data_IF_437886786453
#
_entry.id   IF_437886786453
#
_cell.length_a   1.000
_cell.length_b   1.000
_cell.length_c   1.000
_cell.angle_alpha   90.00
_cell.angle_beta   90.00
_cell.angle_gamma   90.00
#
_symmetry.space_group_name_H-M   'P 1'
#
loop_
_entity.id
_entity.type
_entity.pdbx_description
1 polymer ?
#
# COMPACT_ATOMS: atom_id res chain seq x y z
N UNK A 1 -38.52 -33.97 -8.63
CA UNK A 1 -37.33 -33.74 -7.63
C UNK A 1 -36.92 -33.89 -8.27
N UNK A 2 -35.71 -32.64 -9.05
CA UNK A 2 -34.96 -31.68 -8.24
C UNK A 2 -33.97 -32.36 -7.50
N UNK A 3 -32.88 -32.38 -8.36
CA UNK A 3 -31.90 -32.61 -8.66
C UNK A 3 -30.52 -31.74 -9.27
N UNK A 4 -30.10 -30.61 -8.91
CA UNK A 4 -29.61 -29.75 -9.11
C UNK A 4 -29.62 -28.43 -8.77
N UNK A 5 -28.55 -28.45 -7.62
CA UNK A 5 -27.94 -26.73 -7.60
C UNK A 5 -27.40 -27.30 -6.21
N UNK A 6 -25.66 -27.47 -5.82
CA UNK A 6 -25.19 -27.53 -5.19
C UNK A 6 -23.56 -27.88 -5.01
N UNK A 7 -22.86 -28.21 -5.88
CA UNK A 7 -21.64 -28.05 -6.70
C UNK A 7 -20.81 -26.37 -6.94
N UNK A 8 -21.69 -26.08 -7.30
CA UNK A 8 -21.23 -24.47 -8.03
C UNK A 8 -20.70 -23.46 -6.85
N UNK A 9 -20.93 -23.45 -5.40
CA UNK A 9 -20.45 -22.67 -4.43
C UNK A 9 -19.44 -22.73 -3.66
N UNK A 10 -18.42 -24.06 -3.89
CA UNK A 10 -17.42 -23.82 -3.01
C UNK A 10 -16.19 -23.67 -3.79
N UNK A 11 -16.04 -23.64 -5.04
CA UNK A 11 -14.61 -23.57 -6.12
C UNK A 11 -14.04 -22.19 -6.01
N UNK A 12 -15.31 -21.04 -5.42
CA UNK A 12 -14.52 -19.47 -5.95
C UNK A 12 -13.89 -19.21 -4.34
N UNK A 13 -14.17 -19.87 -3.60
CA UNK A 13 -13.16 -18.93 -2.17
C UNK A 13 -11.42 -19.70 -2.03
N UNK A 14 -11.12 -20.72 -2.96
CA UNK A 14 -9.86 -21.37 -2.99
C UNK A 14 -8.75 -20.67 -3.44
N UNK A 15 -9.40 -19.87 -5.06
CA UNK A 15 -8.23 -19.21 -5.77
C UNK A 15 -8.16 -18.12 -5.85
N UNK A 16 -8.60 -17.30 -4.63
CA UNK A 16 -8.25 -15.94 -4.26
C UNK A 16 -6.89 -16.32 -3.50
N UNK A 17 -6.56 -17.12 -2.59
CA UNK A 17 -5.49 -17.22 -1.80
C UNK A 17 -4.29 -17.51 -2.65
N UNK A 18 -3.65 -17.34 -3.58
CA UNK A 18 -2.63 -17.21 -4.25
C UNK A 18 -2.29 -16.24 -4.90
N UNK A 19 -3.41 -15.31 -5.14
CA UNK A 19 -3.05 -13.85 -6.02
C UNK A 19 -2.33 -12.99 -5.29
N UNK A 20 -0.88 -12.84 -5.44
CA UNK A 20 -0.60 -11.27 -4.34
C UNK A 20 -1.03 -10.37 -4.94
N UNK A 21 -1.27 -9.04 -4.05
CA UNK A 21 -1.47 -8.23 -5.30
C UNK A 21 -0.43 -7.00 -5.75
N UNK A 22 -0.21 -6.91 -7.04
CA UNK A 22 0.45 -6.06 -7.51
C UNK A 22 0.49 -4.79 -7.34
N UNK A 23 1.50 -4.30 -6.78
CA UNK A 23 1.46 -2.95 -6.10
C UNK A 23 2.79 -1.89 -7.00
N UNK A 24 2.01 -0.84 -7.24
CA UNK A 24 3.59 0.31 -7.24
C UNK A 24 3.78 0.95 -5.75
N UNK A 25 4.60 0.74 -5.75
CA UNK A 25 5.44 1.14 -4.10
C UNK A 25 5.50 2.58 -3.72
N UNK A 26 5.01 3.81 -3.39
CA UNK A 26 5.90 4.97 -2.68
C UNK A 26 6.09 4.90 -1.30
N UNK A 27 6.95 5.23 -0.76
CA UNK A 27 7.57 5.02 0.44
C UNK A 27 8.14 7.13 0.68
N UNK A 28 7.46 7.18 1.96
CA UNK A 28 8.29 8.54 2.40
C UNK A 28 9.66 8.45 2.56
N UNK A 29 10.22 9.82 2.51
CA UNK A 29 11.77 10.15 2.64
C UNK A 29 12.49 9.32 3.81
N UNK A 30 11.40 10.12 4.92
CA UNK A 30 11.84 9.20 5.57
C UNK A 30 12.05 7.91 5.92
N UNK A 31 11.10 7.18 5.74
CA UNK A 31 11.51 5.78 5.50
C UNK A 31 12.41 5.32 4.87
N UNK A 32 12.85 5.97 3.43
CA UNK A 32 13.78 5.55 2.46
C UNK A 32 15.33 5.51 3.20
N UNK A 33 14.90 6.60 3.59
CA UNK A 33 16.32 6.83 4.65
C UNK A 33 17.12 6.13 5.46
N UNK A 34 16.14 5.32 5.92
CA UNK A 34 16.02 5.08 7.26
C UNK A 34 16.34 3.33 7.23
N UNK A 35 15.33 2.76 6.58
CA UNK A 35 15.30 1.64 6.59
C UNK A 35 15.85 0.86 4.74
N UNK A 36 16.18 -0.24 4.81
CA UNK A 36 17.41 -0.84 3.43
C UNK A 36 15.72 -0.81 2.71
N UNK A 37 15.83 -0.88 1.47
CA UNK A 37 14.47 -1.52 0.12
C UNK A 37 14.24 -2.92 0.53
N UNK A 38 15.21 -3.76 0.36
CA UNK A 38 15.02 -5.00 0.78
C UNK A 38 14.05 -5.35 2.35
N UNK A 39 14.07 -4.65 3.27
CA UNK A 39 13.29 -4.94 4.40
C UNK A 39 11.83 -5.07 4.11
N UNK A 40 11.58 -3.61 3.53
CA UNK A 40 9.89 -3.40 3.29
C UNK A 40 9.47 -3.72 2.26
N UNK A 41 10.08 -4.08 1.41
CA UNK A 41 9.59 -5.38 -0.03
C UNK A 41 9.62 -6.51 0.16
N UNK A 42 10.38 -6.93 1.47
CA UNK A 42 10.06 -8.79 1.84
C UNK A 42 9.27 -8.51 2.92
N UNK A 43 8.99 -7.31 3.80
CA UNK A 43 7.70 -7.38 4.53
C UNK A 43 6.26 -7.35 3.79
N UNK A 44 5.95 -6.36 2.50
CA UNK A 44 4.99 -6.76 1.83
C UNK A 44 4.60 -7.70 1.00
N UNK A 45 5.79 -8.69 0.62
CA UNK A 45 5.51 -9.72 0.33
C UNK A 45 5.07 -10.84 1.21
N UNK A 46 5.41 -10.97 2.72
CA UNK A 46 5.03 -11.75 3.63
C UNK A 46 3.35 -11.35 4.14
N UNK A 47 3.27 -10.23 3.80
CA UNK A 47 1.17 -9.77 3.97
C UNK A 47 0.23 -9.65 2.53
N UNK A 48 1.40 -10.30 1.27
CA UNK A 48 0.33 -10.59 0.49
C UNK A 48 0.46 -9.67 -0.70
N UNK A 49 1.59 -8.64 -1.13
CA UNK A 49 1.52 -7.67 -1.49
C UNK A 49 3.16 -8.11 -2.59
N UNK A 50 2.76 -8.05 -3.82
CA UNK A 50 4.20 -7.73 -4.54
C UNK A 50 4.71 -6.59 -5.36
N UNK A 51 5.71 -6.02 -4.71
CA UNK A 51 6.18 -4.79 -5.49
C UNK A 51 6.00 -5.07 -6.99
N UNK A 52 5.87 -4.17 -8.36
CA UNK A 52 6.11 -4.87 -9.68
C UNK A 52 6.82 -2.86 -10.32
N UNK A 53 6.81 -2.01 -8.91
CA UNK A 53 7.59 -0.73 -9.50
C UNK A 53 8.06 -0.10 -8.37
N UNK A 54 8.70 0.59 -7.72
CA UNK A 54 9.13 1.36 -6.83
C UNK A 54 10.67 0.80 -6.10
N UNK A 55 10.48 1.27 -4.96
CA UNK A 55 9.73 2.42 -4.30
C UNK A 55 10.39 4.03 -5.20
N UNK A 56 9.01 4.25 -5.11
CA UNK A 56 9.10 5.98 -5.36
C UNK A 56 8.83 7.37 -4.45
N UNK A 57 9.52 8.04 -4.10
CA UNK A 57 9.79 8.72 -3.08
C UNK A 57 9.05 9.79 -2.96
N UNK A 58 8.13 9.99 -1.77
CA UNK A 58 7.11 10.95 -1.85
C UNK A 58 7.80 12.26 -1.72
N UNK A 59 6.64 13.62 -2.23
CA UNK A 59 6.88 14.71 -2.84
C UNK A 59 8.20 15.12 -3.67
N UNK A 60 8.81 13.34 -4.49
CA UNK A 60 9.20 13.91 -5.56
C UNK A 60 8.27 13.90 -6.79
N UNK A 61 8.73 14.74 -7.99
CA UNK A 61 7.61 14.92 -8.72
C UNK A 61 6.93 13.82 -8.99
N UNK A 62 5.59 13.84 -9.60
CA UNK A 62 4.60 12.56 -9.60
C UNK A 62 4.54 12.91 -11.57
N UNK A 63 5.33 11.69 -12.01
CA UNK A 63 5.10 12.10 -14.03
C UNK A 63 4.67 10.95 -14.12
N UNK A 64 3.90 11.51 -15.78
CA UNK A 64 2.82 10.29 -15.55
C UNK A 64 3.61 9.07 -16.13
N UNK A 65 4.43 8.90 -16.48
CA UNK A 65 5.51 7.12 -16.97
C UNK A 65 5.15 7.37 -15.88
N UNK A 66 5.86 6.90 -14.42
CA UNK A 66 4.76 6.41 -13.09
C UNK A 66 3.70 5.75 -13.72
N UNK A 67 2.57 6.09 -13.84
CA UNK A 67 1.21 5.42 -13.96
C UNK A 67 0.78 5.32 -15.45
N UNK A 68 1.72 5.00 -16.50
CA UNK A 68 1.77 4.61 -17.53
C UNK A 68 0.95 3.39 -17.38
N UNK A 69 1.07 2.32 -16.95
CA UNK A 69 0.57 1.18 -16.75
C UNK A 69 -0.64 1.44 -16.23
N UNK A 70 -1.61 2.41 -15.70
CA UNK A 70 -2.82 2.52 -15.61
C UNK A 70 -3.71 2.86 -16.77
N UNK A 71 -3.17 3.78 -17.52
CA UNK A 71 -3.28 4.15 -18.82
C UNK A 71 -3.80 2.69 -20.30
N UNK A 72 -2.80 2.10 -19.99
CA UNK A 72 -2.60 1.38 -21.02
C UNK A 72 -4.25 0.39 -21.55
N UNK A 73 -4.84 0.54 -21.10
CA UNK A 73 -6.66 0.39 -21.28
C UNK A 73 -6.77 -1.14 -21.17
N UNK A 74 -5.69 -1.75 -20.81
CA UNK A 74 -5.53 -3.22 -20.28
C UNK A 74 -6.33 -3.46 -18.66
N UNK A 75 -7.59 -4.50 -18.73
CA UNK A 75 -7.81 -4.40 -17.46
C UNK A 75 -7.82 -5.22 -16.59
N UNK A 76 -6.98 -6.07 -16.89
CA UNK A 76 -6.62 -7.31 -16.09
C UNK A 76 -5.53 -7.23 -15.18
N UNK A 77 -4.69 -5.98 -15.25
CA UNK A 77 -3.51 -6.26 -14.39
C UNK A 77 -2.73 -4.71 -14.25
N UNK A 78 -3.61 -3.59 -13.58
CA UNK A 78 -3.22 -2.23 -13.10
C UNK A 78 -3.12 -2.54 -11.75
N UNK A 79 -1.58 -2.81 -11.44
CA UNK A 79 -1.21 -2.60 -9.96
C UNK A 79 -1.97 -1.53 -8.97
N UNK A 80 -1.96 -1.92 -7.70
CA UNK A 80 -2.49 -1.27 -6.80
C UNK A 80 -1.62 -0.12 -6.81
N UNK A 81 -1.99 1.23 -5.60
CA UNK A 81 -1.05 2.41 -5.45
C UNK A 81 -0.80 1.27 -3.77
N UNK A 82 0.64 1.18 -3.34
CA UNK A 82 0.68 1.30 -1.58
C UNK A 82 1.86 2.65 -1.40
N UNK A 83 0.71 3.50 -0.72
CA UNK A 83 1.71 4.05 -0.03
C UNK A 83 2.11 4.29 1.48
N UNK A 84 3.52 3.59 1.47
CA UNK A 84 4.15 3.54 3.08
C UNK A 84 4.68 4.77 3.70
N UNK A 85 4.36 5.13 4.88
CA UNK A 85 3.76 6.09 5.48
C UNK A 85 4.65 5.94 6.91
N UNK A 86 5.42 6.66 7.97
CA UNK A 86 5.25 6.79 9.57
C UNK A 86 3.94 7.75 9.43
N UNK A 87 3.38 7.22 10.70
CA UNK A 87 2.20 7.43 11.23
C UNK A 87 2.12 8.77 12.29
N UNK A 88 3.65 8.91 12.76
CA UNK A 88 3.59 10.23 13.55
C UNK A 88 3.78 11.15 12.52
N UNK A 89 2.35 12.33 12.81
CA UNK A 89 2.40 13.47 11.77
C UNK A 89 3.35 13.77 10.48
N UNK A 90 3.20 13.09 9.75
CA UNK A 90 3.69 13.40 8.64
C UNK A 90 2.76 14.99 8.44
N UNK A 91 3.23 16.11 6.93
CA UNK A 91 2.46 16.98 6.97
C UNK A 91 0.61 16.00 6.22
N UNK A 92 -0.40 15.99 6.98
CA UNK A 92 -1.10 15.23 6.59
C UNK A 92 -1.76 15.83 5.78
N UNK A 93 -1.86 17.43 5.59
CA UNK A 93 -2.67 18.30 4.21
C UNK A 93 -1.65 17.88 2.84
N UNK A 94 -0.37 17.59 2.92
CA UNK A 94 -0.06 17.58 1.97
C UNK A 94 0.40 16.00 1.27
N UNK A 95 -0.41 15.26 1.66
CA UNK A 95 -0.62 13.78 2.11
C UNK A 95 -1.68 13.36 1.18
N UNK A 96 -3.07 14.21 2.04
CA UNK A 96 -3.99 14.35 1.13
C UNK A 96 -4.26 15.13 -0.38
N UNK A 97 -3.30 15.55 -0.35
CA UNK A 97 -3.23 16.57 -1.63
C UNK A 97 -2.97 15.73 -2.86
N UNK A 98 -1.78 15.15 -2.58
CA UNK A 98 -0.88 14.20 -3.18
C UNK A 98 -1.46 12.86 -3.68
N UNK A 99 -2.98 12.50 -2.85
CA UNK A 99 -3.67 11.51 -2.83
C UNK A 99 -4.44 11.70 -3.79
N UNK A 100 -5.56 12.94 -3.56
CA UNK A 100 -5.99 13.69 -4.83
C UNK A 100 -5.31 13.44 -6.50
N UNK A 101 -4.15 13.80 -6.53
CA UNK A 101 -3.43 14.15 -7.70
C UNK A 101 -3.24 12.54 -7.81
N UNK A 102 -2.81 11.60 -7.38
CA UNK A 102 -2.38 9.80 -7.92
C UNK A 102 -4.28 9.41 -8.02
N UNK A 103 -5.47 9.82 -7.82
CA UNK A 103 -6.33 9.59 -8.17
C UNK A 103 -7.06 10.05 -9.45
N UNK A 104 -6.57 11.30 -9.88
CA UNK A 104 -6.63 11.75 -10.96
C UNK A 104 -6.19 11.18 -12.22
N UNK A 105 -5.21 10.57 -11.71
CA UNK A 105 -4.13 9.62 -12.26
C UNK A 105 -4.59 8.22 -12.79
N UNK A 106 -4.81 7.44 -11.69
CA UNK A 106 -5.23 5.88 -11.61
C UNK A 106 -6.78 6.06 -11.79
N UNK A 107 -7.63 6.78 -12.05
CA UNK A 107 -8.79 6.53 -12.07
C UNK A 107 -9.90 5.95 -11.30
N UNK A 108 -10.86 6.54 -10.83
CA UNK A 108 -12.06 6.44 -9.74
C UNK A 108 -12.10 5.00 -9.34
N UNK A 109 -10.89 3.91 -9.88
CA UNK A 109 -11.42 2.17 -9.41
C UNK A 109 -9.93 1.88 -9.22
N UNK A 110 -9.09 2.67 -9.05
CA UNK A 110 -7.50 2.07 -8.71
C UNK A 110 -7.51 2.09 -7.24
N UNK A 111 -6.78 1.17 -6.81
CA UNK A 111 -7.09 0.69 -5.46
C UNK A 111 -5.61 1.47 -4.81
N UNK A 112 -5.53 2.45 -3.84
CA UNK A 112 -4.92 3.17 -3.17
C UNK A 112 -4.49 2.28 -1.32
N UNK A 113 -3.41 1.75 -1.41
CA UNK A 113 -3.33 1.57 0.45
C UNK A 113 -2.36 2.27 0.88
N UNK A 114 -2.69 2.53 1.92
CA UNK A 114 -1.69 3.49 2.92
C UNK A 114 -1.78 2.95 3.78
N UNK A 115 -0.26 2.18 3.99
CA UNK A 115 0.93 1.17 5.01
C UNK A 115 1.07 2.09 5.94
N UNK A 116 0.53 2.49 7.22
CA UNK A 116 1.18 2.81 8.41
C UNK A 116 2.30 2.15 9.31
N UNK A 117 3.27 2.27 9.08
CA UNK A 117 4.26 2.25 10.31
C UNK A 117 4.57 3.09 11.05
N UNK A 118 5.11 2.48 12.36
CA UNK A 118 5.92 3.01 13.48
C UNK A 118 6.78 4.05 13.04
N UNK A 119 7.92 4.22 14.40
CA UNK A 119 9.09 4.94 14.49
C UNK A 119 10.14 4.10 13.16
N UNK A 120 10.84 4.09 12.34
CA UNK A 120 11.75 3.19 11.66
C UNK A 120 12.88 3.38 12.49
N UNK A 121 13.21 2.45 12.60
CA UNK A 121 14.81 2.52 13.09
C UNK A 121 16.03 1.90 12.07
N UNK A 122 17.40 2.81 12.44
CA UNK A 122 18.21 2.18 11.21
C UNK A 122 18.32 1.21 10.94
N UNK A 123 18.33 0.27 9.95
CA UNK A 123 18.82 -0.89 9.58
C UNK A 123 18.19 -2.04 10.43
N UNK A 124 17.22 -1.75 11.72
CA UNK A 124 16.64 -2.49 12.01
C UNK A 124 15.09 -2.83 12.62
N UNK A 125 14.26 -2.30 11.01
CA UNK A 125 13.03 -2.26 11.11
C UNK A 125 11.99 -1.21 12.00
N UNK A 126 10.71 -1.26 12.26
CA UNK A 126 10.25 -0.12 12.18
C UNK A 126 9.16 -0.88 13.95
N UNK A 127 8.82 0.34 14.43
CA UNK A 127 7.79 -0.16 15.94
C UNK A 127 6.13 -0.41 15.12
N UNK A 128 5.60 -0.11 16.22
CA UNK A 128 3.99 -0.55 15.83
C UNK A 128 3.63 0.82 15.92
N UNK A 129 2.28 1.00 15.40
CA UNK A 129 1.59 2.39 14.92
C UNK A 129 1.19 2.89 16.44
N UNK A 130 0.84 3.73 17.07
CA UNK A 130 0.16 4.92 17.82
C UNK A 130 -1.29 4.04 17.65
N UNK A 131 -2.28 3.93 18.79
CA UNK A 131 -3.65 3.95 18.40
C UNK A 131 -4.31 5.55 17.83
N UNK A 132 -3.57 6.43 18.37
CA UNK A 132 -3.91 8.17 18.23
C UNK A 132 -3.30 8.06 16.88
N UNK A 133 -2.51 7.75 16.08
CA UNK A 133 -2.52 7.97 15.00
C UNK A 133 -2.61 7.41 13.88
N UNK A 134 -3.32 6.28 14.49
CA UNK A 134 -4.29 5.30 13.44
C UNK A 134 -5.41 6.05 13.18
N UNK A 135 -5.83 6.20 14.34
CA UNK A 135 -7.34 6.66 14.28
C UNK A 135 -7.74 8.27 13.47
N UNK A 136 -6.78 9.31 13.89
CA UNK A 136 -6.22 10.68 12.63
C UNK A 136 -6.47 10.10 11.54
N UNK A 137 -5.25 8.82 10.88
CA UNK A 137 -5.36 8.85 9.82
C UNK A 137 -6.84 8.32 9.05
N UNK A 138 -7.37 7.35 9.78
CA UNK A 138 -8.31 6.95 9.59
C UNK A 138 -9.39 8.04 9.24
N UNK A 139 -10.00 8.99 10.05
CA UNK A 139 -10.83 9.83 10.41
C UNK A 139 -10.37 10.61 9.04
N UNK A 140 -9.40 10.98 8.41
CA UNK A 140 -8.63 11.68 7.82
C UNK A 140 -8.92 11.65 6.21
N UNK A 141 -8.81 10.36 6.16
CA UNK A 141 -8.76 9.03 4.79
C UNK A 141 -10.94 8.93 4.69
N UNK A 142 -11.16 8.54 5.68
CA UNK A 142 -12.90 8.64 5.42
C UNK A 142 -13.15 9.93 5.12
N UNK A 143 -12.92 11.49 5.57
CA UNK A 143 -13.33 12.28 4.99
C UNK A 143 -13.05 12.76 3.82
N UNK A 144 -12.18 12.17 3.09
CA UNK A 144 -11.94 12.23 1.59
C UNK A 144 -13.57 11.33 1.03
N UNK A 145 -13.99 10.33 1.63
CA UNK A 145 -15.36 9.71 0.61
C UNK A 145 -15.02 8.42 -0.36
N UNK A 146 -13.71 8.49 -0.71
CA UNK A 146 -13.08 7.25 -1.75
C UNK A 146 -13.08 6.18 -1.15
N UNK A 147 -13.87 5.29 -1.40
CA UNK A 147 -14.20 3.62 -1.02
C UNK A 147 -12.84 2.80 -1.24
N UNK A 148 -11.83 3.50 -2.31
CA UNK A 148 -10.44 2.66 -2.87
C UNK A 148 -9.65 2.90 -2.36
N UNK A 149 -9.23 4.13 -1.10
CA UNK A 149 -8.64 4.40 -0.36
C UNK A 149 -8.32 3.53 0.76
N UNK A 150 -7.40 2.66 1.06
CA UNK A 150 -7.33 1.68 2.39
C UNK A 150 -6.51 1.87 3.67
N UNK A 151 -6.90 2.58 4.54
CA UNK A 151 -5.48 2.08 5.23
C UNK A 151 -5.56 1.19 5.82
N UNK A 152 -4.27 0.71 6.14
CA UNK A 152 -3.36 -0.82 6.39
C UNK A 152 -2.43 -0.37 8.01
N UNK A 153 -2.54 -0.79 8.95
CA UNK A 153 -1.71 -0.84 9.96
C UNK A 153 -1.11 -2.07 9.62
N UNK A 154 0.68 -1.34 9.94
CA UNK A 154 1.72 -2.74 9.52
C UNK A 154 2.67 -3.01 10.56
N UNK A 155 2.22 -4.20 11.51
CA UNK A 155 2.77 -4.58 12.92
C UNK A 155 4.11 -4.40 12.79
N UNK A 156 5.24 -3.80 13.11
CA UNK A 156 6.21 -3.98 13.85
C UNK A 156 7.42 -4.92 13.36
N UNK A 157 8.06 -4.44 12.62
CA UNK A 157 8.96 -5.94 11.73
C UNK A 157 10.22 -5.62 12.04
N UNK A 158 11.48 -6.39 12.86
CA UNK A 158 12.30 -6.30 12.93
C UNK A 158 13.27 -6.71 11.25
N UNK A 159 13.84 -5.70 11.00
CA UNK A 159 14.83 -6.36 10.07
C UNK A 159 15.42 -7.51 9.31
N UNK A 160 15.68 -8.33 8.89
CA UNK A 160 16.82 -8.91 9.03
C UNK A 160 18.01 -8.87 8.70
N UNK A 161 18.68 -8.46 10.18
CA UNK A 161 19.79 -8.50 10.21
C UNK A 161 20.70 -9.52 9.25
N UNK A 162 21.49 -8.58 7.88
CA UNK A 162 22.35 -9.28 7.57
C UNK A 162 23.61 -9.44 8.43
N UNK A 163 23.62 -10.51 9.03
CA UNK A 163 25.07 -10.96 9.69
C UNK A 163 25.90 -10.62 9.32
N UNK A 164 26.99 -9.63 9.54
CA UNK A 164 28.44 -8.93 9.20
C UNK A 164 29.13 -10.19 8.75
#
# INVERSE_FOLDING_TARGET
ARESDDTEHRAVDENLSSKRDSVLLFVSEDIHARLQRFDYEHYLSTIGFSVVSGPHILLQPLTDEIFASFHSGQPVQNPAIFLMLESWMPPIGETLTMLEGMRQKIGMKGVIHIGLIGKPAYHSGWSDVSVQDKTIWVDRISSIGDPYIVVLELPAYKGETSDP
#
